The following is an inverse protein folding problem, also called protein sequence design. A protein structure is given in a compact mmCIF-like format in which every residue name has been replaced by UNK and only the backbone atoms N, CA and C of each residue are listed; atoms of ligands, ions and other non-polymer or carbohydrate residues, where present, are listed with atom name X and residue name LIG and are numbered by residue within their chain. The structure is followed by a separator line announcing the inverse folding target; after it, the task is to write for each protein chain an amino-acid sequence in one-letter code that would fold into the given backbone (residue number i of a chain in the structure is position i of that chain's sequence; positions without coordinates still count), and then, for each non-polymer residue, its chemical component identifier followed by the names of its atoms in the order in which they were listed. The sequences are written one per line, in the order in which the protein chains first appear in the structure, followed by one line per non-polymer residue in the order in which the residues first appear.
data_IF_363861695274
#
_entry.id   IF_363861695274
#
_cell.length_a   1.000
_cell.length_b   1.000
_cell.length_c   1.000
_cell.angle_alpha   90.00
_cell.angle_beta   90.00
_cell.angle_gamma   90.00
#
_symmetry.space_group_name_H-M   'P 1'
#
loop_
_entity.id
_entity.type
_entity.pdbx_description
1 polymer ?
#
# COMPACT_ATOMS: atom_id res chain seq x y z
N UNK A 1 -3.04 -1.12 -15.44
CA UNK A 1 -2.87 -0.72 -13.63
C UNK A 1 -4.10 -1.49 -13.19
N UNK A 2 -5.46 -0.82 -13.45
CA UNK A 2 -6.25 -0.73 -12.39
C UNK A 2 -6.72 -2.27 -12.91
N UNK A 3 -7.50 -3.14 -13.72
CA UNK A 3 -7.76 -4.00 -14.22
C UNK A 3 -6.78 -5.21 -13.27
N UNK A 4 -5.44 -5.49 -13.37
CA UNK A 4 -4.45 -5.96 -12.75
C UNK A 4 -4.57 -6.31 -11.22
N UNK A 5 -5.05 -4.61 -10.50
CA UNK A 5 -5.16 -4.66 -9.32
C UNK A 5 -6.39 -5.40 -9.12
N UNK A 6 -7.27 -4.86 -9.49
CA UNK A 6 -8.96 -6.02 -9.15
C UNK A 6 -8.92 -7.31 -9.27
N UNK A 7 -8.20 -7.64 -10.52
CA UNK A 7 -8.07 -9.55 -10.39
C UNK A 7 -7.30 -10.04 -9.31
N UNK A 8 -6.10 -9.10 -9.06
CA UNK A 8 -5.33 -10.02 -8.35
C UNK A 8 -5.91 -9.44 -6.54
N UNK A 9 -6.79 -8.53 -6.44
CA UNK A 9 -7.54 -8.60 -5.22
C UNK A 9 -8.82 -9.30 -5.06
N UNK A 10 -9.22 -9.27 -5.93
CA UNK A 10 -10.20 -10.74 -5.87
C UNK A 10 -9.88 -11.60 -5.78
N UNK A 11 -9.03 -12.15 -6.60
CA UNK A 11 -8.86 -14.05 -6.11
C UNK A 11 -7.94 -13.76 -5.21
N UNK A 12 -6.90 -13.28 -4.51
CA UNK A 12 -6.45 -13.41 -2.90
C UNK A 12 -7.33 -13.45 -1.96
N UNK A 13 -8.05 -12.81 -2.33
CA UNK A 13 -9.38 -12.61 -1.22
C UNK A 13 -11.02 -13.25 -1.02
N UNK A 14 -10.60 -14.36 -2.13
CA UNK A 14 -11.92 -14.65 -3.07
C UNK A 14 -12.09 -16.42 -2.10
N UNK A 15 -13.56 -15.88 -1.23
CA UNK A 15 -13.56 -17.33 -0.28
C UNK A 15 -12.82 -17.14 1.19
N UNK A 16 -12.33 -16.01 1.56
CA UNK A 16 -11.49 -15.76 2.63
C UNK A 16 -12.97 -14.69 3.66
N UNK A 17 -12.62 -14.95 4.56
CA UNK A 17 -13.57 -14.42 5.99
C UNK A 17 -13.26 -12.61 5.25
N UNK A 18 -14.01 -12.38 6.08
CA UNK A 18 -14.50 -10.56 6.07
C UNK A 18 -13.32 -9.79 6.83
N UNK A 19 -12.33 -8.94 6.55
CA UNK A 19 -11.42 -8.57 7.29
C UNK A 19 -11.87 -7.91 8.19
N UNK A 20 -10.70 -8.23 9.36
CA UNK A 20 -11.51 -7.71 10.92
C UNK A 20 -11.87 -6.80 11.05
N UNK A 21 -11.55 -5.49 10.35
CA UNK A 21 -11.92 -4.22 10.24
C UNK A 21 -13.26 -4.07 9.89
N UNK A 22 -13.49 -4.70 8.91
CA UNK A 22 -15.04 -4.33 8.31
C UNK A 22 -15.51 -5.42 9.83
N UNK A 23 -15.44 -6.25 9.98
CA UNK A 23 -16.78 -6.92 11.01
C UNK A 23 -16.14 -6.02 12.02
N UNK A 24 -15.95 -5.18 12.70
CA UNK A 24 -15.53 -4.66 14.02
C UNK A 24 -16.76 -3.24 13.83
N UNK A 25 -16.13 -2.64 12.37
CA UNK A 25 -17.44 -1.78 11.94
C UNK A 25 -18.76 -2.37 11.67
N UNK A 26 -19.21 -3.01 11.27
CA UNK A 26 -20.26 -4.20 11.40
C UNK A 26 -20.98 -4.51 12.87
N UNK A 27 -20.35 -4.71 13.51
CA UNK A 27 -20.80 -4.98 14.99
C UNK A 27 -20.34 -3.66 16.18
N UNK A 28 -20.26 -2.46 15.55
CA UNK A 28 -19.82 -1.66 16.13
C UNK A 28 -21.68 -0.44 15.26
N UNK A 29 -22.15 -0.84 14.08
CA UNK A 29 -22.91 0.13 13.50
C UNK A 29 -24.37 -0.85 13.57
N UNK A 30 -24.29 -2.19 13.78
CA UNK A 30 -25.48 -2.64 13.95
C UNK A 30 -26.85 -2.26 15.52
N UNK A 31 -28.00 -2.57 15.06
CA UNK A 31 -28.50 -2.73 13.71
C UNK A 31 -28.68 -1.92 12.63
N UNK A 32 -29.00 -2.14 11.89
CA UNK A 32 -28.92 -1.27 9.85
C UNK A 32 -27.42 -1.14 10.10
N UNK A 33 -26.22 -1.65 9.78
CA UNK A 33 -25.61 -1.50 8.99
C UNK A 33 -25.37 -1.17 7.68
N UNK A 34 -25.84 -1.98 7.04
CA UNK A 34 -26.55 -1.88 5.77
C UNK A 34 -26.79 -0.39 4.79
N UNK A 35 -28.07 0.23 5.60
CA UNK A 35 -27.95 1.63 5.21
C UNK A 35 -26.59 2.69 5.68
N UNK A 36 -26.66 2.66 7.25
CA UNK A 36 -25.45 3.18 7.67
C UNK A 36 -24.08 3.15 7.14
N UNK A 37 -23.74 1.78 6.41
CA UNK A 37 -22.31 1.53 5.55
C UNK A 37 -22.45 2.07 4.34
N UNK A 38 -23.62 3.04 3.67
CA UNK A 38 -23.84 3.58 2.46
C UNK A 38 -22.93 4.75 2.85
N UNK A 39 -23.56 5.73 4.04
CA UNK A 39 -22.63 6.47 4.48
C UNK A 39 -21.28 6.47 4.50
N UNK A 40 -21.16 5.56 5.95
CA UNK A 40 -19.72 5.63 6.35
C UNK A 40 -18.63 4.91 5.56
N UNK A 41 -19.00 4.15 4.44
CA UNK A 41 -18.00 3.08 3.46
C UNK A 41 -17.92 3.48 2.34
N UNK A 42 -19.16 3.66 1.78
CA UNK A 42 -18.86 3.49 0.42
C UNK A 42 -19.27 5.20 -0.11
N UNK A 43 -19.58 6.57 0.55
CA UNK A 43 -19.35 7.18 0.15
C UNK A 43 -18.63 8.04 0.73
N UNK A 44 -17.57 7.58 1.73
CA UNK A 44 -16.33 8.01 2.51
C UNK A 44 -15.40 7.31 1.24
N UNK A 45 -15.15 6.31 0.21
CA UNK A 45 -14.69 5.98 -0.65
C UNK A 45 -14.77 6.48 -1.56
N UNK A 46 -16.18 6.49 -2.28
CA UNK A 46 -16.11 7.71 -3.25
C UNK A 46 -16.10 9.09 -3.12
N UNK A 47 -16.02 9.40 -1.74
CA UNK A 47 -14.96 11.08 -1.86
C UNK A 47 -13.58 11.17 -2.18
N UNK A 48 -12.98 10.01 -1.43
CA UNK A 48 -11.57 9.28 -1.60
C UNK A 48 -11.18 9.30 -2.69
N UNK A 49 -11.92 8.12 -3.68
CA UNK A 49 -11.91 8.09 -4.89
C UNK A 49 -11.69 9.28 -6.01
N UNK A 50 -12.56 9.97 -6.10
CA UNK A 50 -13.16 11.18 -6.77
C UNK A 50 -12.06 12.29 -6.31
N UNK A 51 -11.55 12.73 -5.14
CA UNK A 51 -10.29 13.44 -5.35
C UNK A 51 -9.12 12.60 -5.65
N UNK A 52 -8.58 11.69 -5.50
CA UNK A 52 -7.09 11.14 -6.11
C UNK A 52 -7.67 10.37 -7.21
N UNK A 53 -8.58 10.54 -7.87
CA UNK A 53 -8.75 10.60 -9.20
C UNK A 53 -8.35 12.18 -10.09
N UNK A 54 -8.57 13.08 -9.64
CA UNK A 54 -8.47 14.31 -9.84
C UNK A 54 -7.48 14.49 -11.34
N UNK A 55 -5.96 13.80 -10.86
CA UNK A 55 -5.07 14.18 -11.90
C UNK A 55 -5.48 13.13 -13.71
N UNK A 56 -6.14 12.50 -13.10
CA UNK A 56 -6.21 11.96 -14.69
C UNK A 56 -7.97 12.21 -15.03
N UNK A 57 -8.74 12.99 -14.59
CA UNK A 57 -9.56 13.57 -15.35
C UNK A 57 -9.12 15.16 -15.75
N UNK A 58 -7.96 15.62 -15.32
CA UNK A 58 -7.16 16.76 -15.73
C UNK A 58 -6.49 16.30 -16.93
N UNK A 59 -5.95 15.46 -16.77
CA UNK A 59 -5.21 14.49 -18.35
C UNK A 59 -6.17 14.04 -19.54
N UNK A 60 -7.47 14.27 -18.95
CA UNK A 60 -7.91 13.55 -20.18
C UNK A 60 -8.88 14.65 -20.71
N UNK A 61 -9.51 15.68 -20.17
CA UNK A 61 -9.83 16.88 -20.57
C UNK A 61 -9.65 18.03 -20.96
N UNK A 62 -7.68 18.54 -20.61
CA UNK A 62 -7.40 19.73 -20.53
C UNK A 62 -5.74 19.33 -21.75
N UNK A 63 -6.05 19.80 -22.78
CA UNK A 63 -4.74 19.64 -23.90
C UNK A 63 -3.79 20.22 -23.21
N UNK A 64 -2.98 19.43 -23.84
CA UNK A 64 -1.05 20.13 -23.04
C UNK A 64 -0.20 19.35 -24.64
N UNK A 65 0.79 20.16 -24.23
CA UNK A 65 1.97 20.08 -25.31
C UNK A 65 2.35 19.39 -24.68
N UNK A 66 3.56 18.21 -25.42
CA UNK A 66 4.46 17.29 -24.92
C UNK A 66 5.76 17.88 -24.44
N UNK A 67 6.08 17.30 -22.96
CA UNK A 67 6.84 17.36 -21.95
C UNK A 67 7.87 16.60 -21.76
N UNK A 68 8.78 17.18 -21.08
CA UNK A 68 10.05 16.26 -20.15
C UNK A 68 9.33 15.41 -19.29
N UNK A 69 8.19 16.04 -18.80
CA UNK A 69 7.31 15.44 -17.71
C UNK A 69 6.27 14.09 -17.80
N UNK A 70 6.63 14.29 -19.27
CA UNK A 70 5.16 12.72 -19.51
C UNK A 70 6.69 11.75 -19.78
N UNK A 71 7.73 12.09 -20.14
CA UNK A 71 8.67 11.23 -20.06
C UNK A 71 8.98 10.28 -18.55
N UNK A 72 9.36 11.08 -17.43
CA UNK A 72 9.03 11.32 -16.23
C UNK A 72 8.05 10.21 -15.65
N UNK A 73 6.53 11.12 -15.79
CA UNK A 73 5.58 10.08 -15.92
C UNK A 73 5.67 8.75 -15.99
N UNK A 74 5.81 8.30 -17.22
CA UNK A 74 5.37 6.99 -17.43
C UNK A 74 6.85 6.39 -17.21
N UNK A 75 7.83 6.68 -16.76
CA UNK A 75 9.27 6.21 -16.15
C UNK A 75 8.48 5.98 -14.86
N UNK A 76 8.23 6.85 -14.15
CA UNK A 76 7.66 6.50 -13.00
C UNK A 76 6.55 5.66 -12.54
N UNK A 77 5.39 5.53 -13.63
CA UNK A 77 4.05 4.69 -13.63
C UNK A 77 5.30 3.11 -14.03
N UNK A 78 6.02 3.38 -14.73
CA UNK A 78 5.98 1.83 -15.04
C UNK A 78 7.12 1.14 -13.82
N UNK A 79 7.95 2.38 -13.44
CA UNK A 79 8.57 1.43 -12.19
C UNK A 79 7.73 1.48 -10.96
N UNK A 80 6.76 2.00 -10.58
CA UNK A 80 5.60 1.76 -9.58
C UNK A 80 4.67 0.35 -10.28
N UNK A 81 4.51 0.23 -11.54
CA UNK A 81 3.90 -1.38 -12.22
C UNK A 81 4.59 -1.99 -11.67
N UNK A 82 5.82 -1.98 -11.76
CA UNK A 82 6.81 -3.12 -12.03
C UNK A 82 6.97 -3.72 -10.04
N UNK A 83 6.91 -2.75 -9.31
CA UNK A 83 7.27 -2.24 -7.85
C UNK A 83 6.00 -3.22 -7.39
N UNK A 84 5.08 -2.99 -7.78
CA UNK A 84 3.34 -3.36 -7.06
C UNK A 84 3.24 -4.86 -7.85
N UNK A 85 3.02 -4.92 -9.64
CA UNK A 85 3.15 -6.39 -9.91
C UNK A 85 4.23 -7.08 -9.01
N UNK A 86 5.45 -7.28 -9.17
CA UNK A 86 6.21 -8.00 -9.00
C UNK A 86 6.05 -8.22 -7.19
N UNK A 87 6.11 -7.33 -6.11
CA UNK A 87 5.42 -7.18 -4.69
C UNK A 87 4.48 -8.13 -4.34
N UNK A 88 3.08 -7.90 -4.89
CA UNK A 88 2.36 -8.64 -4.71
C UNK A 88 2.43 -10.29 -4.99
N UNK A 89 3.41 -10.63 -6.30
CA UNK A 89 3.26 -11.91 -6.85
C UNK A 89 4.12 -12.50 -6.29
N UNK A 90 5.11 -11.73 -5.48
CA UNK A 90 6.35 -12.17 -4.36
C UNK A 90 5.64 -12.76 -3.32
N UNK A 91 4.77 -12.05 -2.50
CA UNK A 91 4.11 -12.17 -1.48
C UNK A 91 3.12 -13.12 -2.05
N UNK A 92 2.16 -13.61 -3.02
CA UNK A 92 1.55 -14.27 -2.74
C UNK A 92 1.93 -15.67 -3.12
N UNK A 93 2.70 -15.75 -3.84
CA UNK A 93 3.55 -17.14 -3.79
C UNK A 93 4.08 -17.62 -2.80
N UNK A 94 5.34 -16.56 -1.85
CA UNK A 94 5.35 -17.18 -0.85
C UNK A 94 4.45 -17.30 0.24
N UNK A 95 3.33 -16.77 0.27
CA UNK A 95 1.76 -17.44 1.39
C UNK A 95 1.43 -18.91 0.62
N UNK A 96 1.44 -19.00 -0.57
CA UNK A 96 1.12 -20.51 -1.28
C UNK A 96 1.65 -21.63 -0.89
N UNK A 97 2.85 -21.12 -0.22
CA UNK A 97 3.88 -22.94 0.22
C UNK A 97 3.54 -22.79 1.58
N UNK A 98 3.28 -23.63 2.20
CA UNK A 98 2.89 -24.45 3.37
C UNK A 98 3.93 -24.19 3.77
N UNK A 99 5.37 -24.52 3.65
CA UNK A 99 6.58 -24.49 4.58
C UNK A 99 6.55 -22.89 5.02
N UNK A 100 6.16 -21.83 4.66
CA UNK A 100 6.55 -20.72 5.03
C UNK A 100 5.16 -19.86 5.59
N UNK A 101 4.52 -21.14 6.22
CA UNK A 101 3.41 -21.03 7.54
C UNK A 101 4.27 -20.19 8.53
N UNK A 102 3.72 -19.00 8.84
CA UNK A 102 4.53 -18.18 10.55
C UNK A 102 5.20 -17.63 9.95
N UNK A 103 6.12 -17.60 9.33
CA UNK A 103 7.71 -16.88 8.50
C UNK A 103 6.94 -15.67 7.76
N UNK A 104 8.53 -15.07 7.94
CA UNK A 104 8.30 -13.73 7.40
C UNK A 104 9.05 -13.42 6.15
N UNK A 105 8.10 -13.27 5.04
CA UNK A 105 8.85 -12.77 3.55
C UNK A 105 9.66 -11.60 3.40
N UNK A 106 10.98 -11.91 3.54
CA UNK A 106 12.13 -10.83 3.29
C UNK A 106 12.86 -10.90 2.54
N UNK A 107 12.43 -11.78 1.43
CA UNK A 107 12.99 -11.81 0.22
C UNK A 107 12.66 -11.14 -1.32
N UNK A 108 13.17 -11.05 -2.82
CA UNK A 108 13.04 -9.89 -3.33
C UNK A 108 13.12 -8.67 -2.54
N UNK A 109 11.54 -8.09 -3.76
CA UNK A 109 11.48 -6.74 -3.23
C UNK A 109 11.17 -6.56 -1.75
N UNK A 110 10.64 -7.61 -0.89
CA UNK A 110 10.48 -7.19 0.15
C UNK A 110 11.76 -7.42 1.22
N UNK A 111 13.05 -7.65 0.54
CA UNK A 111 14.41 -7.17 1.34
C UNK A 111 14.90 -6.04 1.73
N UNK A 112 14.25 -5.20 0.83
CA UNK A 112 14.63 -3.85 0.33
C UNK A 112 13.50 -2.66 0.99
N UNK A 113 12.08 -3.00 1.17
CA UNK A 113 11.52 -2.28 1.61
C UNK A 113 10.06 -3.36 1.98
N UNK A 114 9.37 -2.98 3.52
CA UNK A 114 8.32 -3.61 3.92
C UNK A 114 7.07 -3.45 3.17
N UNK A 115 6.48 -2.72 2.34
CA UNK A 115 5.74 -2.81 1.57
C UNK A 115 6.28 -2.44 0.18
N UNK A 116 6.56 -3.08 -0.44
CA UNK A 116 7.27 -2.62 -2.01
C UNK A 116 6.24 -2.67 -2.75
N UNK A 117 4.68 -2.62 -2.55
CA UNK A 117 3.05 -2.67 -3.14
C UNK A 117 2.92 -1.43 -3.51
N UNK A 118 3.20 -1.10 -1.84
CA UNK A 118 2.41 0.71 -1.38
C UNK A 118 2.95 1.23 -2.00
N UNK A 119 4.65 1.23 -2.03
CA UNK A 119 5.67 2.11 -2.83
C UNK A 119 5.29 1.95 -4.54
N UNK A 120 5.21 0.90 -4.92
CA UNK A 120 4.58 0.67 -6.69
C UNK A 120 3.60 1.53 -6.67
N UNK A 121 2.88 1.38 -5.89
CA UNK A 121 0.96 2.34 -6.00
C UNK A 121 1.68 3.47 -5.50
N UNK A 122 2.23 4.64 -4.73
CA UNK A 122 2.34 5.68 -4.85
C UNK A 122 3.63 6.06 -5.86
N UNK A 123 4.31 5.53 -6.04
CA UNK A 123 4.98 5.52 -7.69
C UNK A 123 3.48 6.15 -8.69
N UNK A 124 2.96 5.32 -9.50
CA UNK A 124 2.19 5.13 -10.32
C UNK A 124 1.05 6.36 -10.22
N UNK A 125 0.51 7.01 -8.83
CA UNK A 125 -0.14 8.21 -9.02
C UNK A 125 0.82 9.54 -8.86
N UNK A 126 1.85 9.48 -8.33
CA UNK A 126 2.96 10.79 -8.61
C UNK A 126 3.12 10.73 -9.83
N UNK A 127 2.98 9.34 -10.53
CA UNK A 127 3.44 9.65 -12.14
C UNK A 127 2.02 10.04 -12.81
N UNK A 128 1.26 10.49 -12.44
CA UNK A 128 -0.11 10.98 -12.64
C UNK A 128 -0.33 12.26 -12.84
N UNK A 129 0.27 12.55 -11.77
CA UNK A 129 0.17 14.24 -11.16
C UNK A 129 1.62 14.80 -12.03
N UNK A 130 2.26 13.63 -12.59
CA UNK A 130 3.48 14.68 -13.18
C UNK A 130 3.07 14.89 -15.01
N UNK A 131 2.20 13.96 -15.20
CA UNK A 131 1.57 14.26 -16.49
C UNK A 131 0.45 15.47 -16.60
N UNK A 132 0.27 15.86 -15.49
CA UNK A 132 -0.80 17.21 -15.17
C UNK A 132 -0.33 18.56 -14.93
N UNK A 133 0.93 18.48 -14.79
CA UNK A 133 1.44 19.35 -14.34
C UNK A 133 1.89 20.81 -15.77
N UNK A 134 2.09 20.22 -17.12
CA UNK A 134 1.98 21.33 -17.91
C UNK A 134 1.02 21.58 -18.05
N UNK A 135 0.00 21.32 -17.64
CA UNK A 135 -1.49 21.75 -17.81
C UNK A 135 -1.86 23.24 -17.03
N UNK A 136 -0.54 23.20 -15.86
CA UNK A 136 -1.10 24.11 -14.95
C UNK A 136 -1.91 23.85 -13.49
N UNK A 137 -2.76 22.76 -13.80
CA UNK A 137 -3.40 22.10 -12.84
C UNK A 137 -2.62 21.29 -11.25
N UNK A 138 -1.75 22.30 -10.96
CA UNK A 138 -0.74 21.89 -9.93
C UNK A 138 -1.49 21.95 -8.39
N UNK A 139 -2.68 21.85 -8.45
CA UNK A 139 -3.53 21.74 -7.16
C UNK A 139 -3.74 20.44 -7.26
N UNK A 140 -3.71 19.49 -8.28
CA UNK A 140 -4.04 17.99 -8.46
C UNK A 140 -2.92 17.33 -7.62
N UNK A 141 -1.62 17.59 -6.97
CA UNK A 141 -1.06 17.20 -6.27
C UNK A 141 -1.39 16.74 -4.62
N UNK A 142 -2.93 17.46 -4.25
CA UNK A 142 -3.59 17.01 -3.43
C UNK A 142 -3.94 15.64 -3.81
N UNK A 143 -4.02 14.98 -4.59
CA UNK A 143 -4.15 13.43 -5.09
C UNK A 143 -2.99 12.36 -4.37
N UNK A 144 -2.09 12.53 -5.20
CA UNK A 144 -1.08 11.65 -4.51
C UNK A 144 -0.57 12.05 -3.21
N UNK A 145 -0.53 12.79 -2.38
CA UNK A 145 -0.42 13.29 -1.13
C UNK A 145 -0.90 12.41 -0.30
N UNK A 146 -3.07 12.29 -0.67
CA UNK A 146 -3.45 12.29 -0.05
C UNK A 146 -3.59 10.40 -0.08
N UNK A 147 -3.44 10.07 -1.10
CA UNK A 147 -2.87 8.51 -1.46
C UNK A 147 -1.98 7.74 -0.43
N UNK A 148 -0.28 8.72 -0.42
CA UNK A 148 0.80 8.64 -0.01
C UNK A 148 -0.01 8.55 1.66
N UNK A 149 -0.33 9.44 2.12
CA UNK A 149 -0.63 9.23 3.63
C UNK A 149 -1.75 8.25 3.90
N UNK A 150 -2.60 8.11 3.22
CA UNK A 150 -3.73 6.92 3.53
C UNK A 150 -2.99 5.63 3.69
N UNK A 151 -1.83 5.24 2.75
CA UNK A 151 -1.09 4.55 2.36
C UNK A 151 -0.50 4.19 3.63
N UNK A 152 0.38 4.72 3.96
CA UNK A 152 0.69 5.06 5.66
C UNK A 152 0.46 5.24 6.17
N UNK A 153 -1.15 5.62 7.11
CA UNK A 153 -1.26 5.76 8.61
C UNK A 153 -2.53 5.40 7.98
N UNK A 154 -3.61 4.89 7.30
CA UNK A 154 -5.18 4.37 7.43
C UNK A 154 -4.62 2.86 6.93
N UNK A 155 -4.19 2.66 5.88
CA UNK A 155 -4.30 1.39 5.15
C UNK A 155 -3.56 0.05 5.71
N UNK A 156 -2.17 0.46 5.82
CA UNK A 156 -1.60 -1.03 6.20
C UNK A 156 0.05 -0.93 6.19
N UNK A 157 0.70 0.63 6.59
CA UNK A 157 2.00 0.23 7.89
C UNK A 157 1.84 0.09 9.25
N UNK A 158 1.27 1.75 9.86
CA UNK A 158 1.44 0.99 11.44
C UNK A 158 0.59 0.21 11.74
N UNK A 159 -0.62 0.04 11.45
CA UNK A 159 -1.76 -1.03 12.21
C UNK A 159 -1.18 -2.40 11.99
N UNK A 160 -0.51 -2.76 10.84
CA UNK A 160 -0.34 -4.12 10.18
C UNK A 160 0.76 -4.40 11.50
N UNK A 161 1.34 -3.18 11.47
CA UNK A 161 3.27 -4.00 12.04
C UNK A 161 2.43 -4.04 13.60
N UNK A 162 1.43 -3.02 14.06
CA UNK A 162 1.13 -3.12 15.49
C UNK A 162 0.62 -4.72 16.03
N UNK A 163 -0.10 -5.37 15.16
CA UNK A 163 -0.88 -6.75 15.06
C UNK A 163 0.10 -7.83 14.67
N UNK A 164 0.88 -7.42 13.88
CA UNK A 164 1.75 -8.83 13.11
C UNK A 164 3.22 -9.08 13.59
N UNK A 165 3.88 -7.91 14.42
CA UNK A 165 4.76 -8.57 15.38
C UNK A 165 4.54 -9.86 16.70
N UNK A 166 3.44 -9.81 16.73
CA UNK A 166 2.71 -10.70 17.89
C UNK A 166 2.41 -11.64 17.39
N UNK A 167 2.50 -11.83 16.09
CA UNK A 167 1.76 -13.51 15.36
C UNK A 167 3.11 -14.00 14.58
N UNK A 168 4.09 -13.21 14.45
CA UNK A 168 4.86 -13.57 13.84
C UNK A 168 6.42 -13.66 14.40
N UNK A 169 6.94 -14.29 15.06
CA UNK A 169 8.38 -14.90 15.61
C UNK A 169 9.15 -14.31 14.34
N UNK A 170 10.30 -13.19 14.40
CA UNK A 170 11.13 -12.40 13.36
C UNK A 170 10.64 -11.88 12.63
N UNK A 171 9.47 -10.75 12.76
CA UNK A 171 8.80 -10.01 12.74
C UNK A 171 9.49 -8.48 13.05
N UNK A 172 9.97 -8.64 14.22
CA UNK A 172 10.70 -7.45 15.25
C UNK A 172 12.27 -7.54 14.38
N UNK A 173 12.66 -8.28 13.65
CA UNK A 173 13.34 -8.61 13.43
C UNK A 173 14.23 -8.28 11.57
N UNK A 174 12.81 -7.97 11.41
CA UNK A 174 12.69 -7.36 9.85
C UNK A 174 12.36 -6.47 9.92
N UNK A 175 11.58 -5.81 11.11
CA UNK A 175 10.95 -4.53 11.31
C UNK A 175 12.49 -3.70 11.36
N UNK A 176 13.76 -3.75 11.99
CA UNK A 176 14.98 -3.35 12.11
C UNK A 176 15.49 -3.32 11.33
N UNK A 177 15.84 -4.73 10.40
CA UNK A 177 16.72 -4.77 9.17
C UNK A 177 15.94 -3.93 7.84
N UNK A 178 15.14 -3.83 7.75
CA UNK A 178 14.08 -3.32 6.73
C UNK A 178 13.65 -2.20 6.59
N UNK A 179 13.82 -1.08 5.03
CA UNK A 179 12.88 -0.15 5.54
C UNK A 179 11.69 -0.36 5.24
N UNK A 180 10.44 0.64 6.02
CA UNK A 180 9.57 0.75 5.73
C UNK A 180 8.51 0.63 4.68
N UNK A 181 9.03 1.83 3.90
CA UNK A 181 8.46 1.93 2.99
C UNK A 181 9.26 2.58 1.87
N UNK A 182 10.71 3.29 1.59
CA UNK A 182 11.40 3.71 0.97
C UNK A 182 12.06 2.78 0.55
N UNK A 183 12.52 1.57 -0.91
CA UNK A 183 13.38 0.60 -1.13
C UNK A 183 14.74 1.21 -0.70
N UNK A 184 15.42 0.42 0.03
CA UNK A 184 16.92 0.38 0.66
C UNK A 184 17.42 -0.47 0.92
N UNK A 185 18.79 -0.31 1.04
CA UNK A 185 19.64 -1.23 1.70
C UNK A 185 19.40 -1.70 3.29
N UNK A 186 19.41 -2.77 3.55
CA UNK A 186 19.38 -3.48 5.04
C UNK A 186 19.85 -2.83 6.11
N UNK A 187 19.43 -2.33 7.07
CA UNK A 187 20.41 -1.84 7.89
C UNK A 187 20.91 -3.28 9.03
N UNK A 188 22.20 -2.88 9.32
CA UNK A 188 22.70 -3.86 10.46
C UNK A 188 21.41 -3.77 11.84
N UNK A 189 21.19 -4.83 11.59
CA UNK A 189 20.10 -5.10 13.09
C UNK A 189 21.54 -5.46 13.94
N UNK A 190 21.36 -4.39 14.86
CA UNK A 190 21.97 -4.05 16.36
C UNK A 190 21.31 -5.40 17.19
N UNK A 191 22.32 -6.38 17.45
CA UNK A 191 21.29 -7.49 18.43
C UNK A 191 20.76 -6.73 19.53
N UNK A 192 19.96 -6.89 20.10
CA UNK A 192 19.08 -6.77 20.77
C UNK A 192 20.01 -7.40 22.02
N UNK A 193 19.98 -6.27 23.34
CA UNK A 193 21.27 -6.86 24.48
C UNK A 193 19.69 -7.61 24.70
N UNK A 194 20.17 -9.26 25.20
CA UNK A 194 19.32 -9.83 25.99
C UNK A 194 19.04 -9.15 28.02
N UNK A 195 18.38 -8.11 28.21
CA UNK A 195 17.80 -8.38 29.34
C UNK A 195 17.66 -9.41 30.17
N UNK A 196 18.32 -10.64 30.12
CA UNK A 196 18.31 -11.68 31.09
C UNK A 196 19.28 -11.77 31.54
N UNK A 197 20.03 -10.49 32.75
CA UNK A 197 20.39 -10.58 34.39
C UNK A 197 19.90 -9.50 35.14
N UNK A 198 19.10 -10.04 36.19
CA UNK A 198 18.96 -8.99 37.17
C UNK A 198 17.49 -9.95 38.00
N UNK A 199 17.21 -11.32 38.32
CA UNK A 199 17.01 -11.86 39.75
C UNK A 199 17.61 -12.84 39.80
N UNK A 200 18.61 -12.12 41.08
CA UNK A 200 19.48 -12.67 42.15
C UNK A 200 19.73 -12.35 43.49
#
# INVERSE_FOLDING_TARGET
WALRLTVYITWRNWGESEDARYQAIRHKYEPNFALKSLGIIFVFQAVLAWIISMPLWVALTVPFDYSIFDILAVALWIIGMVFESVGDWQLARFKMNPANRGKVMNQGLWRYTRHPNYFGECLIWWGFFLFVIPTGAWWSILSPILLTFLLLKFSGVTMLEETIVDRRPGYREYIASTNAFIPGPQKKANPVADHQEEIS
#
